data_IF_367633852958
#
_entry.id   IF_367633852958
#
_cell.length_a   1.000
_cell.length_b   1.000
_cell.length_c   1.000
_cell.angle_alpha   90.00
_cell.angle_beta   90.00
_cell.angle_gamma   90.00
#
_symmetry.space_group_name_H-M   'P 1'
#
loop_
_entity.id
_entity.type
_entity.pdbx_description
1 polymer ?
#
# COMPACT_ATOMS: atom_id res chain seq x y z
N UNK A 1 5.67 -21.07 11.94
CA UNK A 1 6.24 -19.85 11.65
C UNK A 1 4.99 -18.65 11.88
N UNK A 2 5.48 -17.89 13.11
CA UNK A 2 4.91 -16.59 13.27
C UNK A 2 4.41 -16.07 12.14
N UNK A 3 2.63 -16.55 11.53
CA UNK A 3 2.32 -15.98 10.76
C UNK A 3 2.15 -14.38 11.04
N UNK A 4 2.64 -13.66 10.41
CA UNK A 4 2.77 -12.10 10.32
C UNK A 4 1.63 -11.92 9.25
N UNK A 5 1.15 -10.54 8.79
CA UNK A 5 0.48 -10.48 7.90
C UNK A 5 -1.16 -10.16 7.86
N UNK A 6 -1.85 -9.41 7.45
CA UNK A 6 -3.21 -9.32 7.13
C UNK A 6 -4.10 -9.56 5.46
N UNK A 7 -4.94 -9.86 6.07
CA UNK A 7 -6.26 -10.08 4.84
C UNK A 7 -7.46 -9.74 4.77
N UNK A 8 -8.42 -9.22 3.94
CA UNK A 8 -9.91 -8.51 4.67
C UNK A 8 -11.06 -9.49 5.07
N UNK A 9 -10.14 -10.83 4.96
CA UNK A 9 -11.03 -11.93 5.12
C UNK A 9 -10.64 -12.68 6.87
N UNK A 10 -10.03 -12.01 7.45
CA UNK A 10 -9.59 -12.25 8.99
C UNK A 10 -10.48 -11.24 9.72
N UNK A 11 -11.65 -10.60 9.57
CA UNK A 11 -12.52 -10.58 10.26
C UNK A 11 -12.04 -9.67 11.81
N UNK A 12 -10.90 -8.97 11.12
CA UNK A 12 -10.31 -7.88 12.43
C UNK A 12 -9.59 -6.82 10.90
N UNK A 13 -9.42 -5.62 11.73
CA UNK A 13 -9.25 -4.10 10.93
C UNK A 13 -7.63 -4.74 11.05
N UNK A 14 -6.81 -3.77 9.74
CA UNK A 14 -5.54 -4.11 9.77
C UNK A 14 -4.31 -3.64 10.75
N UNK A 15 -5.27 -2.54 11.69
CA UNK A 15 -4.55 -1.94 12.77
C UNK A 15 -5.14 -2.53 14.26
N UNK A 16 -5.95 -3.32 14.21
CA UNK A 16 -5.74 -4.59 14.97
C UNK A 16 -5.32 -5.20 15.12
N UNK A 17 -4.52 -5.88 13.95
CA UNK A 17 -3.61 -7.31 13.45
C UNK A 17 -2.27 -6.47 13.24
N UNK A 18 -1.98 -5.30 13.28
CA UNK A 18 -0.65 -4.87 13.47
C UNK A 18 -0.26 -4.74 14.77
N UNK A 19 -0.82 -4.01 15.56
CA UNK A 19 -1.05 -4.20 17.40
C UNK A 19 -0.67 -5.76 17.40
N UNK A 20 -1.69 -6.75 17.34
CA UNK A 20 -1.23 -8.18 17.82
C UNK A 20 -0.17 -8.57 17.31
N UNK A 21 0.33 -8.42 16.06
CA UNK A 21 1.89 -8.72 15.50
C UNK A 21 2.89 -8.40 15.84
N UNK A 22 2.64 -6.74 16.55
CA UNK A 22 4.10 -6.03 17.30
C UNK A 22 4.00 -7.18 18.67
N UNK A 23 3.13 -7.48 19.37
CA UNK A 23 3.21 -7.89 21.05
C UNK A 23 3.84 -9.58 20.46
N UNK A 24 3.18 -10.06 19.08
CA UNK A 24 3.91 -11.49 18.90
C UNK A 24 5.37 -11.50 18.24
N UNK A 25 5.85 -10.13 17.90
CA UNK A 25 6.92 -9.90 17.79
C UNK A 25 7.83 -9.96 18.84
N UNK A 26 7.43 -8.82 19.52
CA UNK A 26 8.17 -8.72 20.56
C UNK A 26 8.52 -9.66 21.68
N UNK A 27 7.60 -10.37 22.01
CA UNK A 27 7.30 -11.78 23.06
C UNK A 27 8.20 -12.40 22.20
N UNK A 28 7.96 -12.94 20.85
CA UNK A 28 9.36 -13.83 19.97
C UNK A 28 10.49 -13.53 20.08
N UNK A 29 10.85 -12.09 20.36
CA UNK A 29 12.01 -11.47 20.43
C UNK A 29 12.27 -11.76 18.39
N UNK A 30 11.29 -11.52 17.67
CA UNK A 30 11.45 -11.52 16.59
C UNK A 30 11.86 -9.61 16.13
N UNK A 31 13.08 -9.29 16.22
CA UNK A 31 13.41 -7.79 16.30
C UNK A 31 13.37 -7.23 15.07
N UNK A 32 13.67 -7.95 13.89
CA UNK A 32 12.94 -7.64 12.53
C UNK A 32 11.53 -7.23 11.97
N UNK A 33 10.55 -8.18 12.23
CA UNK A 33 9.17 -7.84 12.52
C UNK A 33 8.84 -6.98 13.01
N UNK A 34 9.76 -6.84 14.60
CA UNK A 34 8.76 -5.78 15.43
C UNK A 34 9.27 -4.17 14.97
N UNK A 35 10.20 -3.82 14.70
CA UNK A 35 10.95 -2.81 13.81
C UNK A 35 10.07 -2.13 12.76
N UNK A 36 10.22 -3.18 11.86
CA UNK A 36 9.09 -3.14 10.54
C UNK A 36 7.76 -2.80 11.05
N UNK A 37 7.05 -3.17 11.90
CA UNK A 37 5.73 -3.08 12.67
C UNK A 37 5.80 -1.81 12.98
N UNK A 38 6.99 -1.35 13.93
CA UNK A 38 6.85 -0.04 14.69
C UNK A 38 7.13 1.17 13.87
N UNK A 39 8.11 0.95 12.36
CA UNK A 39 8.23 2.15 11.36
C UNK A 39 6.62 2.03 10.94
N UNK A 40 6.51 0.97 10.57
CA UNK A 40 4.52 1.54 9.92
C UNK A 40 3.90 2.54 10.87
N UNK A 41 3.84 1.84 12.26
CA UNK A 41 2.73 2.65 13.57
C UNK A 41 3.62 3.64 13.55
N UNK A 42 4.86 4.45 13.33
CA UNK A 42 5.81 5.72 13.55
C UNK A 42 5.21 6.48 12.52
N UNK A 43 4.29 6.00 11.24
CA UNK A 43 3.86 6.96 10.54
C UNK A 43 2.44 6.96 10.41
N UNK A 44 1.82 6.96 11.21
CA UNK A 44 0.43 7.13 11.80
C UNK A 44 0.19 8.76 11.96
N UNK A 45 1.56 9.72 12.54
CA UNK A 45 1.11 11.07 12.57
C UNK A 45 0.77 11.85 11.15
N UNK A 46 1.02 10.87 10.19
CA UNK A 46 1.02 11.61 8.71
C UNK A 46 -0.92 11.46 8.71
N UNK A 47 -1.16 10.46 9.19
CA UNK A 47 -2.96 10.17 8.88
C UNK A 47 -3.73 11.56 9.59
N UNK A 48 -4.23 12.63 9.08
CA UNK A 48 -5.16 13.70 9.67
C UNK A 48 -6.02 13.87 9.75
N UNK A 49 -7.33 14.44 9.96
CA UNK A 49 -8.61 14.99 9.55
C UNK A 49 -8.16 16.77 9.65
N UNK A 50 -8.98 17.37 9.11
CA UNK A 50 -8.71 18.17 8.45
C UNK A 50 -9.82 19.09 10.20
N UNK A 51 -9.77 20.56 10.99
CA UNK A 51 -10.48 21.19 11.61
C UNK A 51 -10.13 22.60 11.15
N UNK A 52 -10.86 23.07 12.01
CA UNK A 52 -11.31 24.50 12.07
C UNK A 52 -11.40 25.26 13.66
N UNK A 53 -10.71 25.93 13.70
CA UNK A 53 -10.35 26.71 14.63
C UNK A 53 -11.43 28.06 15.06
N UNK A 54 -11.90 27.82 16.28
CA UNK A 54 -13.09 29.19 16.65
C UNK A 54 -12.51 30.65 16.21
N UNK A 55 -11.06 30.85 15.67
CA UNK A 55 -10.79 31.95 14.64
C UNK A 55 -10.91 31.42 13.10
N UNK A 56 -11.84 30.43 12.60
CA UNK A 56 -11.85 30.51 11.36
C UNK A 56 -10.89 29.59 10.54
N UNK A 57 -9.85 29.65 11.57
CA UNK A 57 -8.48 29.25 10.78
C UNK A 57 -8.78 27.58 10.34
N UNK A 58 -8.09 27.17 9.40
CA UNK A 58 -8.04 25.59 9.21
C UNK A 58 -6.78 25.48 9.52
N UNK A 59 -6.80 23.82 10.45
CA UNK A 59 -5.66 23.58 11.21
C UNK A 59 -5.92 21.74 10.50
N UNK A 60 -4.91 20.66 11.27
CA UNK A 60 -5.56 19.63 11.40
C UNK A 60 -4.86 18.68 12.24
N UNK A 61 -5.22 17.65 12.50
CA UNK A 61 -5.07 16.56 14.01
C UNK A 61 -5.08 15.48 13.55
N UNK A 62 -4.01 14.68 14.40
CA UNK A 62 -3.92 13.01 13.74
C UNK A 62 -5.19 12.59 13.73
N UNK A 63 -5.40 11.61 13.31
CA UNK A 63 -6.53 10.42 13.24
C UNK A 63 -6.02 9.54 14.47
N UNK A 64 -7.40 9.52 15.24
CA UNK A 64 -7.51 8.47 16.19
C UNK A 64 -7.64 7.40 15.74
N UNK A 65 -7.33 5.93 16.42
CA UNK A 65 -7.44 5.15 16.15
C UNK A 65 -8.86 4.37 15.46
N UNK A 66 -9.98 4.74 16.07
CA UNK A 66 -11.61 4.02 15.63
C UNK A 66 -11.57 4.87 14.04
N UNK A 67 -10.49 6.43 13.35
CA UNK A 67 -11.09 7.44 12.38
C UNK A 67 -10.15 6.08 11.79
N UNK A 68 -9.52 5.53 11.72
CA UNK A 68 -8.10 4.81 11.10
C UNK A 68 -8.53 3.46 10.16
N UNK A 69 -8.65 3.97 8.29
CA UNK A 69 -9.36 3.21 7.86
C UNK A 69 -7.82 2.03 7.65
N UNK A 70 -8.58 0.94 7.33
CA UNK A 70 -7.55 0.02 6.69
C UNK A 70 -6.76 0.17 5.54
N UNK A 71 -7.54 1.05 4.23
CA UNK A 71 -7.14 2.03 3.35
C UNK A 71 -6.58 2.88 3.62
N UNK A 72 -6.42 3.84 4.66
CA UNK A 72 -5.17 4.57 5.14
C UNK A 72 -4.27 4.00 5.70
N UNK A 73 -4.04 2.81 5.98
CA UNK A 73 -2.90 1.77 6.74
C UNK A 73 -2.02 1.22 5.54
N UNK A 74 -3.00 0.59 4.41
CA UNK A 74 -2.63 0.13 3.45
C UNK A 74 -2.04 1.51 2.62
N UNK A 75 -2.29 2.40 2.65
CA UNK A 75 -1.85 3.51 1.55
C UNK A 75 -0.02 3.76 2.62
N UNK A 76 0.12 3.89 3.32
CA UNK A 76 0.95 4.17 4.65
C UNK A 76 1.97 2.82 4.01
N UNK A 77 1.24 1.97 3.97
CA UNK A 77 2.44 0.29 3.73
C UNK A 77 3.42 0.42 2.49
N UNK A 78 2.06 1.05 1.85
CA UNK A 78 2.57 1.05 0.19
C UNK A 78 3.45 2.08 0.02
N UNK A 79 3.75 3.61 0.89
CA UNK A 79 4.35 4.24 0.62
C UNK A 79 6.14 4.01 1.06
N UNK A 80 5.98 3.14 2.17
CA UNK A 80 6.97 2.13 2.82
C UNK A 80 7.98 1.21 2.26
N UNK A 81 7.18 0.43 1.20
CA UNK A 81 7.20 -0.45 0.43
C UNK A 81 8.13 -0.09 -1.16
N UNK A 82 7.33 1.47 -1.20
CA UNK A 82 8.15 2.39 -2.59
C UNK A 82 9.64 2.78 -2.02
N UNK A 83 9.53 3.38 -0.41
CA UNK A 83 10.91 3.92 -0.40
C UNK A 83 11.67 2.98 -0.13
N UNK A 84 11.57 1.31 0.65
CA UNK A 84 12.39 0.80 0.40
C UNK A 84 12.92 0.12 -0.42
N UNK A 85 12.01 -0.17 -2.18
CA UNK A 85 12.36 -0.25 -3.11
C UNK A 85 13.31 0.37 -3.43
N UNK A 86 12.93 1.83 -3.55
CA UNK A 86 14.12 2.81 -4.38
C UNK A 86 15.59 2.72 -3.15
N UNK A 87 15.46 3.00 -2.26
CA UNK A 87 16.86 1.98 -1.19
C UNK A 87 17.70 1.48 -1.69
N UNK A 88 16.67 -0.75 -1.91
CA UNK A 88 17.19 -1.21 -2.80
C UNK A 88 17.98 -1.06 -3.61
N UNK A 89 17.68 -0.60 -4.77
CA UNK A 89 18.29 0.00 -6.33
C UNK A 89 19.36 0.26 -6.29
N UNK A 90 19.50 1.44 -5.42
CA UNK A 90 20.98 2.21 -4.75
C UNK A 90 21.79 1.27 -4.47
N UNK A 91 21.62 0.18 -3.36
CA UNK A 91 22.43 -0.55 -2.56
C UNK A 91 22.64 -1.87 -3.73
N UNK A 92 21.95 -2.14 -4.97
CA UNK A 92 22.13 -3.18 -5.55
C UNK A 92 21.31 -4.31 -4.94
N UNK A 93 20.66 -4.49 -4.06
CA UNK A 93 19.90 -5.27 -3.35
C UNK A 93 18.55 -5.40 -4.03
N UNK A 94 18.42 -7.27 -3.93
CA UNK A 94 17.30 -7.30 -4.50
C UNK A 94 15.89 -7.71 -3.68
N UNK A 95 16.19 -7.68 -2.05
CA UNK A 95 15.10 -7.46 -0.31
C UNK A 95 15.41 -7.49 0.27
N UNK A 96 15.09 -6.69 1.22
CA UNK A 96 15.56 -7.11 2.64
C UNK A 96 13.86 -6.94 3.64
N UNK A 97 14.56 -7.83 4.57
CA UNK A 97 13.13 -8.19 5.87
C UNK A 97 12.46 -7.73 6.06
N UNK A 98 12.95 -6.09 5.83
CA UNK A 98 11.81 -4.54 6.10
C UNK A 98 10.66 -4.94 4.78
N UNK A 99 11.13 -5.34 3.60
CA UNK A 99 10.13 -5.30 2.53
C UNK A 99 9.19 -6.54 2.84
N UNK A 100 10.03 -7.63 2.83
CA UNK A 100 9.53 -9.09 3.61
C UNK A 100 7.87 -8.72 4.37
N UNK A 101 8.53 -8.54 5.58
CA UNK A 101 7.35 -8.20 6.12
C UNK A 101 6.23 -7.35 6.21
N UNK A 102 6.67 -6.03 5.17
CA UNK A 102 5.31 -5.22 4.97
C UNK A 102 4.88 -5.84 3.43
N UNK A 103 4.91 -6.44 3.03
CA UNK A 103 4.67 -7.49 1.87
C UNK A 103 3.21 -8.02 2.52
N UNK A 104 3.43 -8.91 3.46
CA UNK A 104 2.26 -10.05 4.35
C UNK A 104 1.44 -9.03 4.61
N UNK A 105 1.38 -7.58 4.49
CA UNK A 105 0.22 -7.09 5.02
C UNK A 105 -0.71 -5.94 3.73
N UNK A 106 -0.14 -6.63 3.12
CA UNK A 106 -0.40 -6.13 1.69
C UNK A 106 -1.14 -6.98 0.66
N UNK A 107 -2.49 -6.87 0.15
CA UNK A 107 -3.25 -7.91 -0.53
C UNK A 107 -1.85 -8.13 -1.85
N UNK A 108 -2.05 -9.45 -2.40
CA UNK A 108 -1.01 -9.87 -3.36
C UNK A 108 -1.47 -8.75 -4.63
N UNK A 109 -0.47 -8.28 -5.00
CA UNK A 109 -0.09 -7.60 -5.81
C UNK A 109 -0.01 -8.20 -7.13
N UNK A 110 -0.92 -7.49 -7.87
CA UNK A 110 -1.52 -7.88 -9.46
C UNK A 110 -0.09 -7.83 -10.12
N UNK A 111 0.90 -9.16 -10.71
CA UNK A 111 1.91 -9.23 -11.17
C UNK A 111 1.80 -8.38 -12.87
N UNK A 112 2.38 -8.31 -13.42
CA UNK A 112 2.27 -7.59 -14.58
C UNK A 112 1.53 -7.59 -15.37
N UNK A 113 1.18 -9.83 -15.76
CA UNK A 113 0.25 -10.26 -16.44
C UNK A 113 -1.22 -10.53 -16.10
N UNK A 114 -1.21 -10.50 -14.70
CA UNK A 114 -2.46 -10.31 -13.96
C UNK A 114 -2.85 -9.13 -14.92
N UNK A 115 -2.23 -7.59 -14.78
CA UNK A 115 -3.07 -6.60 -15.11
C UNK A 115 -3.00 -6.49 -16.51
N UNK A 116 -2.14 -6.43 -17.15
CA UNK A 116 -2.33 -6.75 -18.90
C UNK A 116 -3.86 -7.95 -18.98
N UNK A 117 -3.72 -8.82 -18.83
CA UNK A 117 -5.06 -9.89 -18.50
C UNK A 117 -6.25 -8.93 -18.88
N UNK A 118 -6.08 -8.78 -17.27
CA UNK A 118 -7.41 -7.56 -16.99
C UNK A 118 -8.19 -6.76 -17.87
N UNK A 119 -6.84 -5.88 -18.48
CA UNK A 119 -6.84 -4.67 -19.25
C UNK A 119 -7.23 -4.93 -20.83
N UNK A 120 -7.04 -6.09 -21.07
CA UNK A 120 -7.49 -6.95 -22.07
C UNK A 120 -8.57 -7.41 -22.58
N UNK A 121 -9.35 -8.12 -21.12
CA UNK A 121 -10.34 -8.40 -20.84
C UNK A 121 -11.75 -7.33 -21.05
N UNK A 122 -11.38 -6.30 -19.85
CA UNK A 122 -11.96 -5.40 -19.63
C UNK A 122 -11.99 -3.81 -20.08
N UNK A 123 -10.75 -3.37 -20.74
CA UNK A 123 -10.28 -2.25 -21.39
C UNK A 123 -10.63 -2.36 -22.74
N UNK A 124 -12.17 -1.22 -23.20
CA UNK A 124 -11.95 -1.31 -24.64
C UNK A 124 -11.26 0.05 -25.08
N UNK A 125 -9.88 -0.06 -25.04
CA UNK A 125 -9.44 1.46 -25.56
C UNK A 125 -9.96 2.02 -26.88
N UNK A 126 -10.78 1.59 -27.53
CA UNK A 126 -11.35 2.32 -28.75
C UNK A 126 -12.18 3.95 -28.15
N UNK A 127 -12.47 3.99 -26.55
CA UNK A 127 -13.51 4.77 -26.39
C UNK A 127 -12.40 5.77 -25.84
N UNK A 128 -10.96 5.74 -25.51
CA UNK A 128 -10.11 6.63 -25.05
C UNK A 128 -9.66 7.24 -26.05
N UNK A 129 -9.30 8.38 -26.14
CA UNK A 129 -8.25 9.42 -26.35
C UNK A 129 -6.72 9.20 -26.51
N UNK A 130 -6.40 8.21 -25.44
CA UNK A 130 -5.25 8.34 -25.06
C UNK A 130 -5.25 6.17 -24.26
N UNK A 131 -4.09 5.62 -24.99
CA UNK A 131 -4.19 3.83 -23.51
C UNK A 131 -3.91 4.67 -21.94
N UNK A 132 -3.30 6.07 -21.65
CA UNK A 132 -2.84 6.48 -20.72
C UNK A 132 -4.29 6.96 -19.77
N UNK A 133 -5.66 7.01 -20.55
CA UNK A 133 -6.67 7.31 -20.01
C UNK A 133 -7.40 6.30 -19.26
N UNK A 134 -7.14 4.82 -19.51
CA UNK A 134 -7.10 3.65 -18.55
C UNK A 134 -7.21 3.48 -17.61
N UNK A 135 -6.07 4.41 -17.12
CA UNK A 135 -5.66 4.39 -15.56
C UNK A 135 -6.48 4.66 -14.19
N UNK A 136 -7.51 5.15 -14.85
CA UNK A 136 -9.17 5.81 -13.60
C UNK A 136 -9.46 4.34 -13.64
N UNK A 137 -9.92 3.36 -14.40
CA UNK A 137 -10.39 2.35 -14.45
C UNK A 137 -9.63 1.31 -13.92
N UNK A 138 -8.73 1.23 -14.33
CA UNK A 138 -7.64 -0.13 -14.08
C UNK A 138 -7.35 -0.16 -12.26
N UNK A 139 -6.83 1.32 -12.20
CA UNK A 139 -6.47 2.10 -10.45
C UNK A 139 -7.62 1.48 -10.05
N UNK A 140 -9.04 1.79 -10.43
CA UNK A 140 -10.05 1.48 -9.73
C UNK A 140 -10.70 -0.04 -9.27
N UNK A 141 -10.11 -0.85 -10.07
CA UNK A 141 -10.10 -2.58 -10.24
C UNK A 141 -9.47 -3.20 -9.36
N UNK A 142 -8.21 -2.85 -9.72
CA UNK A 142 -6.86 -3.15 -8.80
C UNK A 142 -6.51 -2.12 -7.47
N UNK A 143 -7.20 -0.80 -7.57
CA UNK A 143 -6.77 -0.08 -6.17
C UNK A 143 -5.39 -0.09 -5.65
N UNK A 144 -5.43 -0.78 -4.35
CA UNK A 144 -4.07 -0.58 -4.21
C UNK A 144 -3.14 -1.94 -4.61
N UNK A 145 -4.03 -2.71 -4.62
CA UNK A 145 -3.38 -3.85 -5.24
C UNK A 145 -2.77 -4.19 -6.24
N UNK A 146 -2.18 -2.46 -7.08
CA UNK A 146 -1.42 -2.30 -8.68
C UNK A 146 -0.65 -1.04 -8.27
N UNK A 147 0.93 -1.48 -8.80
CA UNK A 147 1.72 -0.37 -8.98
C UNK A 147 1.06 0.57 -9.54
N UNK A 148 1.06 1.95 -9.63
CA UNK A 148 0.25 2.64 -10.90
C UNK A 148 1.74 2.89 -11.49
N UNK A 149 3.11 2.71 -11.53
CA UNK A 149 3.84 3.11 -12.12
C UNK A 149 4.30 1.92 -13.33
N UNK A 150 3.75 0.68 -13.08
CA UNK A 150 4.14 -0.67 -13.67
C UNK A 150 2.43 -0.91 -14.54
N UNK A 151 1.60 -0.09 -14.27
CA UNK A 151 0.20 0.58 -14.79
C UNK A 151 0.62 1.19 -15.82
N UNK A 152 1.15 2.37 -15.96
CA UNK A 152 1.54 3.64 -16.26
C UNK A 152 3.00 2.83 -17.58
N UNK A 153 4.13 2.01 -17.12
CA UNK A 153 4.71 1.49 -18.30
C UNK A 153 3.60 0.69 -18.95
N UNK A 154 2.63 -0.33 -18.68
CA UNK A 154 2.13 -1.41 -19.15
C UNK A 154 1.08 -0.46 -20.59
N UNK A 155 0.71 0.49 -20.04
CA UNK A 155 -0.10 0.94 -21.02
C UNK A 155 0.55 2.12 -22.14
N UNK A 156 1.81 2.83 -22.05
CA UNK A 156 2.70 3.55 -22.53
C UNK A 156 3.16 2.66 -23.42
N UNK A 157 3.28 1.27 -23.49
CA UNK A 157 4.14 0.22 -23.82
C UNK A 157 2.83 -0.14 -25.32
N UNK A 158 1.45 -0.23 -24.89
CA UNK A 158 0.39 -0.43 -25.81
C UNK A 158 0.29 0.73 -26.59
N UNK A 159 0.29 1.94 -26.08
CA UNK A 159 0.52 3.33 -26.77
C UNK A 159 1.24 3.41 -27.94
N UNK A 160 2.31 2.59 -28.00
CA UNK A 160 3.52 2.97 -28.79
C UNK A 160 3.84 1.13 -30.04
N UNK A 161 2.26 0.32 -29.32
CA UNK A 161 2.31 -0.72 -30.35
C UNK A 161 1.42 -0.30 -31.58
#
# INVERSE_FOLDING_TARGET
MLEYGWNQEMGMTLLGKLKADLKTAMLSKDTLARDAIRQVISEFPKLTVPLTLESGKKSFRCKKEDEMTNEDILALIQGLVKSEKVVLEIKKEESSRFLDVLSTYLPVMADREAIVSWIEENIDFSQFKSPMQAIGPIMKHFGKAADGLLVKEILESKAKA
#
